data_IF_593009190190
#
_entry.id   IF_593009190190
#
_cell.length_a   1.000
_cell.length_b   1.000
_cell.length_c   1.000
_cell.angle_alpha   90.00
_cell.angle_beta   90.00
_cell.angle_gamma   90.00
#
_symmetry.space_group_name_H-M   'P 1'
#
loop_
_entity.id
_entity.type
_entity.pdbx_description
1 polymer ?
#
# COMPACT_ATOMS: atom_id res chain seq x y z
N UNK A 1 12.61 14.38 -9.32
CA UNK A 1 13.61 13.39 -10.38
C UNK A 1 12.65 12.50 -10.81
N UNK A 2 12.43 12.29 -12.34
CA UNK A 2 10.90 11.08 -13.13
C UNK A 2 12.13 9.99 -12.76
N UNK A 3 13.39 9.85 -12.69
CA UNK A 3 14.14 8.72 -12.82
C UNK A 3 13.75 7.84 -11.11
N UNK A 4 13.84 8.91 -10.46
CA UNK A 4 13.80 7.83 -8.90
C UNK A 4 12.47 7.58 -8.39
N UNK A 5 11.36 7.99 -9.77
CA UNK A 5 9.52 7.28 -9.71
C UNK A 5 9.80 6.59 -10.25
N UNK A 6 10.24 6.20 -11.96
CA UNK A 6 10.26 5.07 -12.35
C UNK A 6 10.98 4.05 -11.91
N UNK A 7 12.30 4.03 -11.21
CA UNK A 7 13.26 3.18 -10.21
C UNK A 7 12.13 3.04 -9.05
N UNK A 8 11.47 3.20 -8.69
CA UNK A 8 10.85 3.04 -7.12
C UNK A 8 9.27 2.31 -7.93
N UNK A 9 8.84 2.28 -9.14
CA UNK A 9 8.07 1.58 -9.70
C UNK A 9 8.24 0.31 -10.16
N UNK A 10 9.51 0.41 -11.13
CA UNK A 10 9.93 -1.01 -11.44
C UNK A 10 10.22 -1.88 -10.21
N UNK A 11 10.76 -1.53 -8.92
CA UNK A 11 11.14 -1.97 -8.01
C UNK A 11 9.95 -2.30 -7.00
N UNK A 12 8.34 -1.97 -7.10
CA UNK A 12 7.47 -2.11 -6.57
C UNK A 12 6.50 -3.10 -7.44
N UNK A 13 6.85 -2.71 -8.80
CA UNK A 13 6.32 -3.91 -9.70
C UNK A 13 7.16 -5.09 -9.05
N UNK A 14 8.26 -5.44 -9.38
CA UNK A 14 9.15 -6.74 -9.40
C UNK A 14 9.00 -7.33 -7.86
N UNK A 15 8.13 -6.70 -6.69
CA UNK A 15 7.76 -7.30 -5.42
C UNK A 15 6.48 -7.85 -5.95
N UNK A 16 5.68 -6.83 -6.34
CA UNK A 16 4.47 -7.60 -6.62
C UNK A 16 4.11 -8.94 -7.72
N UNK A 17 5.25 -8.84 -8.79
CA UNK A 17 5.38 -10.09 -9.65
C UNK A 17 5.97 -11.48 -8.82
N UNK A 18 6.59 -11.35 -7.93
CA UNK A 18 7.41 -12.01 -7.26
C UNK A 18 6.51 -13.18 -6.31
N UNK A 19 5.40 -11.99 -5.42
CA UNK A 19 4.22 -12.31 -5.07
C UNK A 19 3.53 -13.15 -5.42
N UNK A 20 3.01 -12.52 -6.44
CA UNK A 20 1.77 -13.15 -7.30
C UNK A 20 2.41 -14.76 -7.51
N UNK A 21 3.71 -14.96 -8.24
CA UNK A 21 4.27 -16.09 -8.48
C UNK A 21 3.93 -17.64 -7.13
N UNK A 22 3.90 -17.03 -6.31
CA UNK A 22 3.17 -17.94 -5.25
C UNK A 22 4.08 -19.00 -4.47
N UNK A 23 5.34 -19.09 -5.07
CA UNK A 23 5.87 -20.20 -4.99
C UNK A 23 7.61 -19.97 -4.59
N UNK A 24 8.33 -19.19 -4.04
CA UNK A 24 8.84 -18.52 -3.88
C UNK A 24 9.60 -18.73 -2.45
N UNK A 25 10.39 -18.79 -1.77
CA UNK A 25 10.70 -18.43 -0.28
C UNK A 25 11.14 -17.13 0.16
N UNK A 26 11.09 -16.23 -0.87
CA UNK A 26 11.39 -14.32 -0.61
C UNK A 26 9.91 -14.04 -0.91
N UNK A 27 8.84 -14.35 -0.91
CA UNK A 27 7.05 -14.33 -0.61
C UNK A 27 7.07 -13.14 0.66
N UNK A 28 7.85 -13.25 1.85
CA UNK A 28 7.43 -12.90 2.71
C UNK A 28 8.33 -11.42 2.53
N UNK A 29 9.28 -11.68 1.97
CA UNK A 29 9.91 -10.21 1.98
C UNK A 29 9.88 -9.43 0.81
N UNK A 30 9.71 -9.59 0.08
CA UNK A 30 9.10 -8.82 -1.04
C UNK A 30 7.66 -8.20 -0.72
N UNK A 31 6.90 -8.90 -0.36
CA UNK A 31 5.51 -8.22 0.44
C UNK A 31 5.38 -7.19 1.70
N UNK A 32 6.77 -7.82 2.56
CA UNK A 32 7.15 -6.80 3.53
C UNK A 32 7.56 -5.00 2.83
N UNK A 33 8.72 -5.70 1.80
CA UNK A 33 8.59 -4.12 1.35
C UNK A 33 7.81 -3.15 0.50
N UNK A 34 6.33 -3.55 -0.11
CA UNK A 34 5.28 -3.01 -0.32
C UNK A 34 3.93 -3.11 0.68
N UNK A 35 4.39 -3.46 1.36
CA UNK A 35 3.19 -3.42 2.83
C UNK A 35 3.54 -2.76 3.89
N UNK A 36 4.91 -3.20 3.96
CA UNK A 36 4.95 -2.42 5.75
C UNK A 36 6.10 -1.20 5.49
N UNK A 37 5.58 -0.31 6.69
CA UNK A 37 5.84 1.32 6.62
C UNK A 37 7.17 1.38 6.94
N UNK A 38 7.95 0.66 7.97
CA UNK A 38 9.10 0.38 8.04
C UNK A 38 10.57 -0.22 6.74
N UNK A 39 9.69 -0.93 5.47
CA UNK A 39 10.39 -1.11 4.74
C UNK A 39 11.29 -0.26 3.86
N UNK A 40 12.64 -0.28 3.29
CA UNK A 40 12.89 0.69 2.58
C UNK A 40 12.15 1.09 1.39
N UNK A 41 11.34 0.11 0.43
CA UNK A 41 10.75 0.63 -0.93
C UNK A 41 9.76 1.36 -0.34
N UNK A 42 8.93 0.90 0.81
CA UNK A 42 7.48 1.80 1.26
C UNK A 42 8.11 3.47 1.48
N UNK A 43 8.96 3.63 2.56
CA UNK A 43 9.41 4.44 2.66
C UNK A 43 9.57 5.89 1.63
N UNK A 44 10.66 4.88 0.72
CA UNK A 44 11.22 5.97 -0.45
C UNK A 44 9.70 6.22 -1.94
N UNK A 45 8.85 4.92 -1.07
CA UNK A 45 7.44 5.49 -2.38
C UNK A 45 6.54 6.73 -1.69
N UNK A 46 6.65 6.59 0.05
CA UNK A 46 6.23 7.67 0.72
C UNK A 46 6.74 8.97 0.27
N UNK A 47 8.00 9.29 0.43
CA UNK A 47 8.61 10.52 -0.07
C UNK A 47 8.41 10.64 -1.49
N UNK A 48 8.60 10.08 -2.44
CA UNK A 48 8.35 10.39 -4.11
C UNK A 48 6.34 10.70 -3.68
N UNK A 49 5.90 9.98 -2.56
CA UNK A 49 4.46 10.53 -2.81
C UNK A 49 4.11 11.63 -2.58
N UNK A 50 5.17 12.43 -1.18
CA UNK A 50 5.17 13.92 -0.87
C UNK A 50 5.61 14.78 -1.54
N UNK A 51 7.12 14.40 -2.55
CA UNK A 51 7.38 14.85 -3.65
C UNK A 51 5.85 15.46 -4.51
N UNK A 52 5.14 14.24 -5.29
CA UNK A 52 4.00 14.81 -6.05
C UNK A 52 3.35 15.67 -5.51
N UNK A 53 2.81 15.10 -4.20
CA UNK A 53 1.62 15.91 -3.63
C UNK A 53 2.35 17.62 -3.31
N UNK A 54 3.38 17.71 -3.48
CA UNK A 54 3.86 19.51 -3.37
C UNK A 54 3.81 19.75 -4.84
N UNK A 55 4.58 19.27 -5.85
CA UNK A 55 4.92 19.98 -7.03
C UNK A 55 3.27 19.80 -7.91
N UNK A 56 2.56 19.24 -7.14
CA UNK A 56 0.98 19.01 -8.16
C UNK A 56 -0.18 20.09 -7.54
N UNK A 57 0.05 19.97 -6.25
CA UNK A 57 -0.74 20.86 -5.27
C UNK A 57 -1.91 19.85 -5.14
N UNK A 58 -2.43 18.64 -5.36
CA UNK A 58 -3.02 17.64 -5.34
C UNK A 58 -3.09 16.75 -4.08
N UNK A 59 -4.07 16.26 -3.22
CA UNK A 59 -3.80 15.58 -2.48
C UNK A 59 -3.59 13.93 -3.03
N UNK A 60 -1.97 13.35 -2.95
CA UNK A 60 -1.54 12.36 -3.45
C UNK A 60 -1.47 11.14 -2.68
N UNK A 61 -2.44 10.32 -2.66
CA UNK A 61 -1.99 8.90 -1.99
C UNK A 61 -1.29 7.76 -2.02
N UNK A 62 -0.20 7.08 -1.11
CA UNK A 62 0.29 6.17 -1.75
C UNK A 62 -0.64 4.68 -1.26
N UNK A 63 -0.23 4.25 -2.72
CA UNK A 63 -1.20 2.35 -2.35
C UNK A 63 -0.50 1.60 -1.30
N UNK A 64 -0.41 1.30 -0.16
CA UNK A 64 -0.37 0.02 0.57
C UNK A 64 -0.76 -1.16 0.00
N UNK A 65 0.21 -1.71 -0.39
CA UNK A 65 -0.56 -3.60 -1.29
C UNK A 65 -0.97 -4.22 0.67
N UNK A 66 -1.80 -4.85 0.42
CA UNK A 66 -2.28 -5.82 1.24
C UNK A 66 -2.64 -7.33 0.19
N UNK A 67 -2.34 -8.31 1.29
CA UNK A 67 -2.77 -9.89 1.26
C UNK A 67 -2.45 -10.81 2.01
N UNK A 68 -3.24 -11.93 1.95
CA UNK A 68 -3.37 -12.95 3.43
C UNK A 68 -4.61 -12.04 4.18
N UNK A 69 -4.69 -12.79 5.58
CA UNK A 69 -5.79 -12.44 6.49
C UNK A 69 -6.20 -13.53 7.55
N UNK A 70 -7.24 -13.24 7.98
CA UNK A 70 -8.00 -14.74 8.54
C UNK A 70 -9.18 -14.52 8.30
N UNK A 71 -9.79 -13.37 8.22
CA UNK A 71 -11.47 -13.05 7.92
C UNK A 71 -11.40 -11.72 7.32
N UNK A 72 -12.53 -11.58 6.36
CA UNK A 72 -12.95 -10.16 6.51
C UNK A 72 -13.61 -9.44 7.14
N UNK A 73 -14.10 -10.01 8.65
CA UNK A 73 -14.69 -9.23 9.56
C UNK A 73 -13.19 -8.70 10.00
N UNK A 74 -12.36 -9.49 10.09
CA UNK A 74 -11.08 -8.89 10.40
C UNK A 74 -9.93 -8.12 10.04
N UNK A 75 -9.88 -8.07 8.48
CA UNK A 75 -9.79 -7.26 7.42
C UNK A 75 -10.58 -5.79 7.95
N UNK A 76 -11.67 -5.56 7.60
CA UNK A 76 -12.34 -4.47 8.04
C UNK A 76 -12.08 -3.68 9.28
N UNK A 77 -11.56 -4.23 10.25
CA UNK A 77 -10.89 -4.12 11.79
C UNK A 77 -9.82 -3.41 11.85
N UNK A 78 -8.89 -3.50 10.72
CA UNK A 78 -7.72 -3.47 10.47
C UNK A 78 -7.44 -1.43 10.99
N UNK A 79 -6.35 -1.62 11.67
CA UNK A 79 -6.11 0.30 12.04
C UNK A 79 -4.80 1.00 10.98
N UNK A 80 -5.23 1.97 10.51
CA UNK A 80 -3.90 2.33 9.95
C UNK A 80 -2.77 1.84 10.21
N UNK A 81 -1.74 1.37 9.66
CA UNK A 81 -0.62 1.34 10.04
C UNK A 81 0.55 2.06 10.48
N UNK A 82 0.29 3.35 9.98
CA UNK A 82 1.25 5.12 9.99
C UNK A 82 1.08 5.13 11.57
N UNK A 83 -0.81 5.45 12.01
CA UNK A 83 -0.86 6.31 13.30
C UNK A 83 -2.09 5.64 13.71
N UNK A 84 -2.17 3.82 13.38
CA UNK A 84 -3.31 3.28 14.22
C UNK A 84 -4.77 3.96 14.10
N UNK A 85 -4.90 4.97 13.60
CA UNK A 85 -6.80 5.25 13.20
C UNK A 85 -7.27 4.41 12.76
N UNK A 86 -8.67 4.69 13.06
CA UNK A 86 -9.79 3.57 12.41
C UNK A 86 -9.64 4.59 10.67
N UNK A 87 -9.70 3.74 9.68
CA UNK A 87 -9.42 4.37 8.20
C UNK A 87 -10.34 3.16 7.13
N UNK A 88 -10.84 2.17 7.68
CA UNK A 88 -12.08 1.82 6.88
C UNK A 88 -13.00 2.61 6.35
N UNK A 89 -13.51 2.74 5.35
CA UNK A 89 -14.84 3.35 4.72
C UNK A 89 -15.66 3.22 4.63
N UNK A 90 -16.06 1.54 4.47
CA UNK A 90 -17.16 1.08 4.42
C UNK A 90 -17.52 0.87 3.05
N UNK A 91 -18.05 1.62 1.76
CA UNK A 91 -17.74 1.58 0.62
C UNK A 91 -16.39 2.21 -0.28
N UNK A 92 -16.12 1.27 -1.43
CA UNK A 92 -15.27 1.07 -1.56
C UNK A 92 -15.20 2.39 -2.39
N UNK A 93 -14.01 3.30 -2.45
CA UNK A 93 -13.30 4.86 -3.27
C UNK A 93 -13.09 4.18 -4.43
N UNK A 94 -13.81 4.78 -5.54
CA UNK A 94 -13.16 4.52 -7.14
C UNK A 94 -13.91 3.28 -7.07
N UNK A 95 -14.53 1.80 -6.50
CA UNK A 95 -14.95 0.63 -6.50
C UNK A 95 -13.23 -0.42 -6.09
N UNK A 96 -12.19 0.09 -5.38
CA UNK A 96 -11.03 -0.30 -5.32
C UNK A 96 -10.80 -0.18 -3.72
N UNK A 97 -10.78 1.39 -3.05
CA UNK A 97 -10.01 1.67 -2.04
C UNK A 97 -11.23 1.04 -0.93
N UNK A 98 -10.85 0.15 0.02
CA UNK A 98 -11.56 -0.03 1.16
C UNK A 98 -11.07 0.89 2.76
N UNK A 99 -9.87 1.18 2.43
CA UNK A 99 -9.12 1.73 3.40
C UNK A 99 -8.97 2.98 3.20
N UNK A 100 -8.75 4.26 4.02
CA UNK A 100 -8.26 5.67 3.88
C UNK A 100 -7.95 6.42 4.81
N UNK A 101 -7.27 6.71 5.05
CA UNK A 101 -6.26 7.46 5.79
C UNK A 101 -5.66 9.00 5.30
N UNK A 102 -6.34 9.86 5.94
CA UNK A 102 -6.16 11.00 5.03
C UNK A 102 -5.24 11.96 6.22
N UNK A 103 -4.94 11.68 7.41
CA UNK A 103 -3.67 11.53 7.98
C UNK A 103 -2.17 11.37 7.60
N UNK A 104 -2.28 10.23 7.04
CA UNK A 104 -0.96 9.25 6.74
C UNK A 104 -1.02 9.48 5.08
N UNK A 105 -2.14 9.61 4.18
CA UNK A 105 -2.06 9.87 2.85
C UNK A 105 -1.71 8.48 2.76
N UNK A 106 -2.28 7.69 3.05
CA UNK A 106 -2.39 6.14 2.85
C UNK A 106 -3.32 5.41 1.78
N UNK A 107 -4.06 4.60 1.08
CA UNK A 107 -5.19 3.83 0.95
C UNK A 107 -4.71 2.57 0.89
N UNK A 108 -5.74 1.63 1.00
CA UNK A 108 -5.35 0.17 0.91
C UNK A 108 -7.01 -0.05 0.62
N UNK A 109 -7.21 -1.80 -0.17
CA UNK A 109 -7.63 -2.75 -0.06
C UNK A 109 -8.19 -3.66 0.98
N UNK A 110 -9.52 -3.65 0.63
CA UNK A 110 -9.64 -5.53 1.61
C UNK A 110 -8.49 -6.29 0.75
N UNK A 111 -8.38 -7.09 1.16
CA UNK A 111 -7.27 -8.40 1.11
C UNK A 111 -7.84 -9.46 -0.63
N UNK A 112 -7.21 -9.69 -0.91
CA UNK A 112 -7.98 -10.39 -2.32
C UNK A 112 -8.78 -11.54 -1.82
N UNK A 113 -8.33 -11.87 -1.08
CA UNK A 113 -8.84 -13.52 -0.66
C UNK A 113 -10.38 -13.27 0.13
N UNK A 114 -10.16 -12.20 0.27
CA UNK A 114 -11.69 -11.87 1.18
C UNK A 114 -12.91 -11.11 0.12
N UNK A 115 -12.84 -10.82 -1.26
CA UNK A 115 -13.24 -10.28 -2.05
C UNK A 115 -13.87 -10.99 -2.90
#
# INVERSE_FOLDING_TARGET
DHKTAVKWQTEWQACDEIQMAGSSQVEQAVVHEIRDIDSDLFQRGMMLRSQIETLSEVPTYYYQYQVGGESLEQERLRLCPSCGGQWFVGEAIHGIFHFKCDQCRIVSNISWEFI
#
